data_IF_502706827295
#
_entry.id   IF_502706827295
#
_cell.length_a   1.000
_cell.length_b   1.000
_cell.length_c   1.000
_cell.angle_alpha   90.00
_cell.angle_beta   90.00
_cell.angle_gamma   90.00
#
_symmetry.space_group_name_H-M   'P 1'
#
loop_
_entity.id
_entity.type
_entity.pdbx_description
1 polymer ?
#
# COMPACT_ATOMS: atom_id res chain seq x y z
N UNK A 1 10.28 -24.56 11.94
CA UNK A 1 8.82 -25.37 11.06
C UNK A 1 8.04 -24.18 11.10
N UNK A 2 7.71 -24.05 12.64
CA UNK A 2 6.97 -23.53 13.48
C UNK A 2 7.25 -21.55 12.91
N UNK A 3 8.77 -21.16 12.57
CA UNK A 3 8.66 -19.70 12.30
C UNK A 3 8.26 -19.42 11.16
N UNK A 4 7.64 -20.57 9.84
CA UNK A 4 7.86 -20.35 8.45
C UNK A 4 6.27 -19.65 8.45
N UNK A 5 5.44 -20.28 8.89
CA UNK A 5 4.00 -20.31 9.16
C UNK A 5 3.59 -18.98 10.20
N UNK A 6 4.20 -18.52 10.91
CA UNK A 6 4.14 -17.99 11.89
C UNK A 6 4.39 -16.38 11.02
N UNK A 7 5.43 -16.37 10.72
CA UNK A 7 5.85 -15.54 9.22
C UNK A 7 4.94 -14.96 8.14
N UNK A 8 4.50 -15.95 7.92
CA UNK A 8 2.89 -16.33 6.88
C UNK A 8 1.77 -15.37 7.92
N UNK A 9 1.40 -16.03 8.37
CA UNK A 9 0.73 -14.78 9.22
C UNK A 9 0.68 -13.65 9.99
N UNK A 10 1.79 -13.20 10.10
CA UNK A 10 1.90 -11.75 10.52
C UNK A 10 1.94 -11.34 9.78
N UNK A 11 3.19 -11.67 8.54
CA UNK A 11 3.04 -10.71 7.17
C UNK A 11 1.35 -10.35 6.70
N UNK A 12 0.21 -11.45 6.33
CA UNK A 12 -0.54 -11.86 6.00
C UNK A 12 -1.28 -10.66 6.73
N UNK A 13 -1.59 -10.68 8.19
CA UNK A 13 -2.08 -9.13 9.02
C UNK A 13 -1.31 -8.01 8.73
N UNK A 14 -0.33 -8.32 8.77
CA UNK A 14 0.46 -6.64 8.28
C UNK A 14 0.27 -5.75 7.33
N UNK A 15 -0.25 -7.13 6.19
CA UNK A 15 -0.79 -6.81 4.74
C UNK A 15 -2.37 -6.14 4.65
N UNK A 16 -2.92 -6.93 5.42
CA UNK A 16 -4.24 -6.26 5.69
C UNK A 16 -4.25 -5.01 6.42
N UNK A 17 -3.60 -4.51 7.55
CA UNK A 17 -3.37 -3.57 7.91
C UNK A 17 -2.68 -2.52 6.86
N UNK A 18 -1.79 -2.62 6.25
CA UNK A 18 -1.08 -1.76 5.38
C UNK A 18 -2.12 -1.40 4.42
N UNK A 19 -3.31 -2.26 4.31
CA UNK A 19 -4.18 -1.85 2.83
C UNK A 19 -5.24 -0.87 3.90
N UNK A 20 -5.48 -1.81 4.98
CA UNK A 20 -6.80 -0.60 5.57
C UNK A 20 -6.10 0.89 5.76
N UNK A 21 -4.75 1.27 5.81
CA UNK A 21 -3.82 2.82 6.30
C UNK A 21 -3.70 3.19 4.99
N UNK A 22 -3.20 2.91 4.07
CA UNK A 22 -3.48 3.11 2.88
C UNK A 22 -4.66 3.78 2.08
N UNK A 23 -6.04 2.57 2.82
CA UNK A 23 -7.08 2.95 1.28
C UNK A 23 -7.27 4.76 2.79
N UNK A 24 -6.89 4.59 4.18
CA UNK A 24 -7.48 5.88 5.24
C UNK A 24 -6.53 6.75 4.52
N UNK A 25 -5.57 6.80 4.38
CA UNK A 25 -4.84 7.63 3.89
C UNK A 25 -4.95 8.14 2.50
N UNK A 26 -5.52 7.81 1.53
CA UNK A 26 -6.26 7.87 0.32
C UNK A 26 -7.34 8.69 0.39
N UNK A 27 -8.42 8.22 1.28
CA UNK A 27 -9.05 8.98 1.40
C UNK A 27 -9.35 9.87 1.70
N UNK A 28 -8.59 10.06 3.04
CA UNK A 28 -8.62 11.70 3.88
C UNK A 28 -7.85 12.54 2.80
N UNK A 29 -7.04 12.24 1.91
CA UNK A 29 -6.19 13.07 0.45
C UNK A 29 -7.46 13.66 0.02
N UNK A 30 -8.48 13.14 -0.67
CA UNK A 30 -9.63 13.10 -1.50
C UNK A 30 -10.54 14.09 -0.61
N UNK A 31 -10.48 13.68 0.54
CA UNK A 31 -11.31 14.49 1.56
C UNK A 31 -10.48 16.20 1.84
N UNK A 32 -9.52 16.17 1.72
CA UNK A 32 -8.86 17.17 1.87
C UNK A 32 -8.88 18.23 0.13
N UNK A 33 -8.82 17.42 -0.50
CA UNK A 33 -9.16 18.04 -2.06
C UNK A 33 -10.30 18.14 -2.41
N UNK A 34 -11.43 17.59 -2.09
CA UNK A 34 -12.98 18.24 -1.78
C UNK A 34 -13.22 19.57 -1.31
N UNK A 35 -12.67 19.44 -0.05
CA UNK A 35 -12.54 20.82 1.05
C UNK A 35 -11.72 22.31 0.44
N UNK A 36 -10.64 21.99 -0.30
CA UNK A 36 -9.55 23.15 -0.88
C UNK A 36 -10.88 23.10 -1.87
N UNK A 37 -11.20 22.65 -2.99
CA UNK A 37 -12.52 22.95 -4.11
C UNK A 37 -13.72 23.79 -3.40
N UNK A 38 -13.89 23.17 -2.03
CA UNK A 38 -15.31 23.71 -1.67
C UNK A 38 -15.08 25.35 -1.10
N UNK A 39 -13.87 25.60 -0.44
CA UNK A 39 -13.12 26.61 0.11
C UNK A 39 -13.08 27.26 -0.88
N UNK A 40 -12.77 27.23 -1.84
CA UNK A 40 -12.20 27.91 -3.54
C UNK A 40 -10.70 28.27 -3.40
N UNK A 41 -10.25 27.39 -2.93
CA UNK A 41 -8.62 27.03 -2.61
C UNK A 41 -7.50 26.57 -4.11
N UNK A 42 -8.37 27.45 -4.80
CA UNK A 42 -7.89 26.88 -5.98
C UNK A 42 -5.94 26.47 -6.52
N UNK A 43 -5.59 27.43 -5.90
CA UNK A 43 -4.23 26.54 -6.08
C UNK A 43 -3.63 25.18 -4.87
N UNK A 44 -3.86 25.54 -4.07
CA UNK A 44 -3.70 24.16 -3.49
C UNK A 44 -4.37 23.05 -4.09
N UNK A 45 -5.55 23.14 -4.51
CA UNK A 45 -6.34 21.85 -5.12
C UNK A 45 -6.07 21.35 -6.56
N UNK A 46 -5.42 22.13 -6.90
CA UNK A 46 -4.50 21.84 -7.90
C UNK A 46 -3.25 21.21 -8.05
N UNK A 47 -2.20 21.66 -6.75
CA UNK A 47 -1.20 21.40 -6.62
C UNK A 47 -1.32 19.92 -5.88
N UNK A 48 -2.23 19.58 -5.33
CA UNK A 48 -2.69 18.35 -4.03
C UNK A 48 -3.09 17.07 -5.95
N UNK A 49 -3.83 17.77 -6.78
CA UNK A 49 -4.04 16.97 -7.76
C UNK A 49 -2.44 16.32 -8.25
N UNK A 50 -1.82 17.52 -8.69
CA UNK A 50 -0.80 17.11 -9.39
C UNK A 50 0.04 16.16 -8.95
N UNK A 51 0.16 16.29 -7.52
CA UNK A 51 0.71 15.32 -6.36
C UNK A 51 0.27 14.00 -6.81
N UNK A 52 -1.20 13.83 -6.56
CA UNK A 52 -1.67 12.47 -6.81
C UNK A 52 -1.60 11.91 -8.23
N UNK A 53 -1.19 12.40 -9.08
CA UNK A 53 -1.01 11.87 -10.49
C UNK A 53 0.41 11.57 -10.60
N UNK A 54 1.52 11.78 -9.80
CA UNK A 54 2.84 11.60 -9.56
C UNK A 54 3.24 9.50 -9.06
N UNK A 55 3.34 8.92 -10.30
CA UNK A 55 3.81 7.41 -10.04
C UNK A 55 5.42 7.43 -9.11
N UNK A 56 4.89 6.98 -7.96
CA UNK A 56 6.22 6.38 -7.48
C UNK A 56 6.85 5.38 -7.89
N UNK A 57 8.61 5.84 -8.42
CA UNK A 57 9.22 4.96 -8.94
C UNK A 57 10.25 4.86 -8.35
N UNK A 58 9.93 4.12 -7.43
CA UNK A 58 11.35 4.39 -5.97
C UNK A 58 12.08 2.78 -6.31
N UNK A 59 12.94 2.47 -6.60
CA UNK A 59 13.99 1.59 -6.76
C UNK A 59 14.49 1.74 -5.53
N UNK A 60 14.26 0.39 -4.83
CA UNK A 60 14.74 -0.36 -3.56
C UNK A 60 16.18 -0.74 -3.60
N UNK A 61 17.03 0.05 -2.87
CA UNK A 61 18.10 -0.20 -3.06
C UNK A 61 19.43 -1.19 -1.59
N UNK A 62 17.93 -0.87 -0.61
CA UNK A 62 17.76 -1.51 0.89
C UNK A 62 17.21 -1.22 2.19
N UNK A 63 17.06 -1.78 2.94
CA UNK A 63 16.00 -1.67 3.73
C UNK A 63 17.04 -1.01 5.48
N UNK A 64 15.96 0.22 6.16
CA UNK A 64 16.64 0.51 7.22
C UNK A 64 15.90 -0.22 8.18
N UNK A 65 16.74 -0.67 9.13
CA UNK A 65 16.29 -1.03 10.58
C UNK A 65 15.78 -0.27 11.47
N UNK A 66 14.69 -0.32 12.67
CA UNK A 66 14.52 0.70 13.81
C UNK A 66 15.70 1.10 14.38
N UNK A 67 16.85 0.78 14.13
CA UNK A 67 18.40 1.24 14.94
C UNK A 67 18.81 2.32 14.41
N UNK A 68 18.55 2.65 12.72
CA UNK A 68 19.30 3.24 11.83
C UNK A 68 19.86 2.58 10.89
N UNK A 69 20.61 1.60 10.90
CA UNK A 69 21.31 0.66 9.92
C UNK A 69 20.42 0.37 8.96
N UNK A 70 21.09 0.03 7.99
CA UNK A 70 20.90 -0.31 6.36
C UNK A 70 21.32 -0.98 6.11
N UNK A 71 20.20 -1.99 6.04
CA UNK A 71 20.56 -3.63 5.38
C UNK A 71 20.36 -4.04 3.90
N UNK A 72 21.75 -4.20 3.38
CA UNK A 72 21.39 -4.71 1.47
C UNK A 72 21.44 -6.06 1.57
N UNK A 73 21.94 -7.10 2.56
CA UNK A 73 21.60 -8.54 2.19
C UNK A 73 20.14 -8.97 2.35
N UNK A 74 19.82 -9.60 1.24
CA UNK A 74 18.98 -9.92 0.80
C UNK A 74 17.88 -11.06 2.59
N UNK A 75 18.97 -12.15 3.13
CA UNK A 75 18.76 -12.95 3.55
C UNK A 75 18.28 -12.47 5.10
N UNK A 76 18.73 -11.49 5.64
CA UNK A 76 18.38 -10.43 6.62
C UNK A 76 17.14 -9.73 6.50
N UNK A 77 16.17 -9.49 5.30
CA UNK A 77 15.41 -9.28 5.43
C UNK A 77 13.98 -9.32 5.90
N UNK A 78 14.29 -10.67 5.62
CA UNK A 78 13.32 -11.17 6.68
C UNK A 78 13.20 -10.85 8.02
N UNK A 79 14.07 -10.93 8.37
CA UNK A 79 14.05 -10.76 10.21
C UNK A 79 13.75 -9.54 10.82
N UNK A 80 14.28 -8.46 9.64
CA UNK A 80 13.82 -6.54 9.78
C UNK A 80 12.07 -6.67 9.52
N UNK A 81 11.49 -7.64 8.93
CA UNK A 81 10.05 -7.29 8.46
C UNK A 81 9.58 -7.61 9.81
N UNK A 82 9.50 -9.36 9.80
CA UNK A 82 9.49 -9.76 11.51
C UNK A 82 9.48 -8.86 12.49
N UNK A 83 10.55 -8.20 12.76
CA UNK A 83 10.67 -6.94 14.22
C UNK A 83 9.89 -5.38 13.86
N UNK A 84 9.35 -5.32 12.54
CA UNK A 84 8.34 -4.46 12.05
C UNK A 84 6.98 -4.73 12.40
N UNK A 85 6.68 -5.47 11.69
CA UNK A 85 5.05 -6.34 11.95
C UNK A 85 4.86 -6.51 13.39
N UNK A 86 5.72 -6.69 14.17
CA UNK A 86 5.83 -6.77 15.26
C UNK A 86 5.26 -5.54 15.75
N UNK A 87 5.67 -4.67 15.49
CA UNK A 87 5.65 -3.42 16.46
C UNK A 87 4.38 -2.70 16.01
N UNK A 88 4.26 -2.95 14.19
CA UNK A 88 2.76 -2.13 13.90
C UNK A 88 1.35 -3.25 14.24
N UNK A 89 1.91 -4.44 14.45
CA UNK A 89 0.12 -5.14 14.99
C UNK A 89 0.38 -4.94 16.80
N UNK A 90 1.31 -4.74 17.56
CA UNK A 90 1.20 -3.94 18.87
C UNK A 90 1.19 -2.96 19.05
N UNK A 91 1.32 -2.04 18.62
CA UNK A 91 0.86 -1.02 19.17
C UNK A 91 -0.44 -0.75 18.41
N UNK A 92 -1.16 -1.15 17.93
CA UNK A 92 -2.76 -1.03 17.77
C UNK A 92 -3.42 -1.79 18.85
N UNK A 93 -2.93 -2.86 19.17
CA UNK A 93 -3.67 -3.43 19.91
C UNK A 93 -3.91 -2.90 21.58
N UNK A 94 -2.85 -2.14 21.87
CA UNK A 94 -3.64 -1.13 23.03
C UNK A 94 -4.28 -0.33 22.62
N UNK A 95 -5.16 -0.33 21.39
CA UNK A 95 -5.68 1.15 20.94
C UNK A 95 -7.28 0.30 20.61
N UNK A 96 -7.26 -0.64 20.43
CA UNK A 96 -9.02 -0.92 20.12
C UNK A 96 -8.79 -2.27 20.91
N UNK A 97 -9.13 -2.34 22.21
CA UNK A 97 -10.28 -3.60 22.55
C UNK A 97 -12.02 -2.88 22.50
N UNK A 98 -12.21 -3.02 21.26
CA UNK A 98 -13.58 -3.48 21.17
C UNK A 98 -13.98 -4.34 20.09
N UNK A 99 -14.36 -5.06 19.89
CA UNK A 99 -15.39 -6.13 19.64
C UNK A 99 -15.15 -6.10 18.21
N UNK A 100 -14.34 -7.74 18.22
CA UNK A 100 -14.81 -8.40 17.10
C UNK A 100 -15.88 -8.89 17.08
N UNK A 101 -16.54 -8.76 15.78
CA UNK A 101 -17.96 -9.94 15.44
C UNK A 101 -17.24 -10.05 14.24
N UNK A 102 -17.40 -10.75 13.38
CA UNK A 102 -17.08 -11.40 11.81
C UNK A 102 -17.82 -11.14 11.01
N UNK A 103 -17.04 -11.30 9.94
CA UNK A 103 -17.94 -11.68 8.57
C UNK A 103 -17.16 -12.43 7.49
N UNK A 104 -17.66 -13.15 7.17
CA UNK A 104 -16.90 -14.52 6.19
C UNK A 104 -16.48 -13.71 5.22
N UNK A 105 -16.04 -15.37 4.67
CA UNK A 105 -15.14 -15.07 3.42
C UNK A 105 -16.65 -15.29 1.98
N UNK A 106 -16.15 -14.38 1.40
CA UNK A 106 -16.16 -14.57 -0.23
C UNK A 106 -15.56 -14.13 -1.14
N UNK A 107 -15.15 -14.94 -2.26
CA UNK A 107 -14.01 -14.70 -3.42
C UNK A 107 -14.23 -13.81 -4.80
N UNK A 108 -13.69 -13.19 -4.98
CA UNK A 108 -14.44 -13.13 -6.28
C UNK A 108 -12.98 -12.45 -7.29
N UNK A 109 -13.27 -13.41 -8.36
CA UNK A 109 -13.03 -13.41 -9.77
C UNK A 109 -11.34 -12.89 -10.18
N UNK A 110 -10.17 -14.05 -10.28
CA UNK A 110 -9.51 -14.09 -11.53
C UNK A 110 -9.67 -13.58 -13.07
N UNK A 111 -9.48 -11.80 -12.79
CA UNK A 111 -10.18 -11.52 -14.23
C UNK A 111 -8.96 -11.54 -15.14
N UNK A 112 -8.31 -12.53 -16.14
CA UNK A 112 -7.32 -12.19 -17.24
C UNK A 112 -7.47 -11.19 -17.81
N UNK A 113 -6.76 -10.56 -17.42
CA UNK A 113 -6.54 -9.41 -18.71
C UNK A 113 -5.90 -9.45 -19.72
N UNK A 114 -7.17 -9.86 -21.03
CA UNK A 114 -6.60 -9.81 -22.31
C UNK A 114 -6.19 -8.84 -22.99
N UNK A 115 -4.80 -9.28 -23.31
CA UNK A 115 -3.76 -8.81 -24.42
C UNK A 115 -4.61 -8.06 -25.67
N UNK A 116 -5.18 -6.75 -25.92
CA UNK A 116 -5.57 -6.76 -26.93
C UNK A 116 -4.18 -5.92 -27.87
N UNK A 117 -3.90 -6.91 -28.54
CA UNK A 117 -3.04 -7.00 -29.91
C UNK A 117 -3.24 -5.83 -30.87
N UNK A 118 -2.52 -4.40 -30.91
CA UNK A 118 -2.84 -3.15 -31.93
C UNK A 118 -2.39 -3.56 -32.84
N UNK A 119 -2.85 -3.98 -34.18
CA UNK A 119 -2.55 -4.11 -35.16
C UNK A 119 -1.94 -2.42 -35.50
N UNK A 120 -0.82 -3.08 -36.24
CA UNK A 120 0.31 -1.33 -36.84
C UNK A 120 -0.56 -1.42 -38.21
N UNK A 121 -0.94 0.28 -37.69
CA UNK A 121 -2.22 0.74 -38.69
C UNK A 121 -0.86 1.37 -40.23
N UNK A 122 -0.70 0.90 -41.26
CA UNK A 122 0.01 1.13 -42.13
C UNK A 122 -0.10 2.31 -42.43
N UNK A 123 1.16 3.33 -42.59
CA UNK A 123 0.85 4.92 -43.34
C UNK A 123 0.52 4.89 -44.66
N UNK A 124 -0.70 5.70 -44.84
CA UNK A 124 -1.38 5.83 -46.38
C UNK A 124 -0.01 6.64 -46.61
N UNK A 125 0.38 6.31 -48.33
CA UNK A 125 1.27 7.09 -48.97
C UNK A 125 0.12 7.81 -49.73
N UNK A 126 0.38 9.32 -50.04
CA UNK A 126 -0.46 10.04 -50.88
C UNK A 126 0.79 10.09 -52.34
#
# INVERSE_FOLDING_TARGET
MEDEEDYKKLRSACNKYLRAYKRKWINDNINEIENDRANKNTKSFFQKIKEQKKQYKGVVTGIKEKNGRVVEEESQYKNVWIEHFKGLLFDEATEDESEATGDESEGMDEESCEKGEEEPSKPSTL
#
